data_IF_188460418537
#
_entry.id   IF_188460418537
#
_cell.length_a   1.000
_cell.length_b   1.000
_cell.length_c   1.000
_cell.angle_alpha   90.00
_cell.angle_beta   90.00
_cell.angle_gamma   90.00
#
_symmetry.space_group_name_H-M   'P 1'
#
loop_
_entity.id
_entity.type
_entity.pdbx_description
1 polymer ?
#
# COMPACT_ATOMS: atom_id res chain seq x y z
N UNK A 1 -16.46 37.45 5.10
CA UNK A 1 -17.91 36.95 4.52
C UNK A 1 -18.20 37.16 3.54
N UNK A 2 -18.27 36.21 2.14
CA UNK A 2 -19.34 37.02 0.92
C UNK A 2 -20.22 37.94 1.25
N UNK A 3 -20.15 38.94 0.57
CA UNK A 3 -21.69 39.77 1.09
C UNK A 3 -23.03 39.59 -0.03
N UNK A 4 -22.95 38.50 -0.64
CA UNK A 4 -24.05 38.17 -1.30
C UNK A 4 -24.76 36.78 -0.56
N UNK A 5 -24.10 36.48 0.36
CA UNK A 5 -24.98 34.97 0.76
C UNK A 5 -24.39 34.69 2.17
N UNK A 6 -25.09 33.96 3.04
CA UNK A 6 -24.98 33.41 4.51
C UNK A 6 -24.04 32.02 4.59
N UNK A 7 -24.17 31.29 3.72
CA UNK A 7 -23.35 30.37 3.49
C UNK A 7 -22.53 29.67 2.26
N UNK A 8 -21.81 29.16 1.80
CA UNK A 8 -20.46 28.45 0.82
C UNK A 8 -20.91 26.87 0.97
N UNK A 9 -20.98 26.18 -0.16
CA UNK A 9 -20.64 25.04 -0.15
C UNK A 9 -19.12 24.94 -1.26
N UNK A 10 -18.16 24.34 -0.56
CA UNK A 10 -17.00 24.31 -1.63
C UNK A 10 -16.27 23.04 -1.30
N UNK A 11 -15.65 22.92 -2.30
CA UNK A 11 -14.60 21.67 -1.97
C UNK A 11 -13.08 22.20 -1.53
N UNK A 12 -13.05 21.43 -0.57
CA UNK A 12 -11.82 21.69 0.60
C UNK A 12 -10.92 20.55 0.87
N UNK A 13 -9.54 20.18 0.84
CA UNK A 13 -9.30 19.25 1.61
C UNK A 13 -8.51 19.54 2.87
N UNK A 14 -7.88 20.85 2.94
CA UNK A 14 -7.21 20.66 4.55
C UNK A 14 -8.05 21.94 4.99
N UNK A 15 -9.20 22.99 4.54
CA UNK A 15 -9.62 23.53 5.22
C UNK A 15 -8.85 25.08 4.89
N UNK A 16 -7.60 25.36 4.90
CA UNK A 16 -6.68 26.59 5.01
C UNK A 16 -7.59 27.20 3.83
N UNK A 17 -7.59 27.41 2.80
CA UNK A 17 -8.20 28.29 1.84
C UNK A 17 -9.88 28.94 2.61
N UNK A 18 -10.61 28.35 3.16
CA UNK A 18 -12.04 28.64 4.16
C UNK A 18 -11.73 29.46 4.98
N UNK A 19 -10.53 29.27 6.05
CA UNK A 19 -10.17 29.85 7.26
C UNK A 19 -9.06 30.96 6.78
N UNK A 20 -8.51 30.86 5.81
CA UNK A 20 -7.67 32.17 5.35
C UNK A 20 -9.21 33.42 5.15
N UNK A 21 -10.04 33.08 4.69
CA UNK A 21 -11.20 34.05 4.67
C UNK A 21 -12.31 34.42 5.64
N UNK A 22 -11.89 33.61 6.98
CA UNK A 22 -12.72 34.04 7.76
C UNK A 22 -13.95 32.95 7.73
N UNK A 23 -13.47 31.88 7.47
CA UNK A 23 -14.50 30.88 7.18
C UNK A 23 -14.52 29.85 8.04
N UNK A 24 -15.60 29.29 8.57
CA UNK A 24 -15.42 27.54 9.13
C UNK A 24 -16.52 26.60 8.52
N UNK A 25 -15.86 25.47 8.51
CA UNK A 25 -16.46 24.13 8.08
C UNK A 25 -17.40 23.97 8.95
N UNK A 26 -18.90 24.24 8.87
CA UNK A 26 -19.64 23.34 9.78
C UNK A 26 -20.76 22.25 9.46
N UNK A 27 -20.48 21.74 8.33
CA UNK A 27 -20.64 19.76 8.24
C UNK A 27 -20.37 19.43 6.92
N UNK A 28 -19.57 18.32 6.55
CA UNK A 28 -19.36 17.60 5.16
C UNK A 28 -20.77 16.79 4.45
N UNK A 29 -20.80 17.21 3.62
CA UNK A 29 -21.78 16.43 2.67
C UNK A 29 -21.48 15.59 1.68
N UNK A 30 -20.29 15.15 1.12
CA UNK A 30 -19.54 13.91 0.80
C UNK A 30 -17.83 14.48 0.88
N UNK A 31 -17.24 13.44 0.96
CA UNK A 31 -15.81 13.05 0.88
C UNK A 31 -15.44 12.57 -0.56
N UNK A 32 -14.75 13.10 -1.35
CA UNK A 32 -14.41 12.45 -2.87
C UNK A 32 -12.87 12.35 -2.98
N UNK A 33 -12.84 10.91 -4.05
CA UNK A 33 -11.31 10.33 -4.06
C UNK A 33 -11.32 10.10 -5.15
N UNK A 34 -10.52 10.14 -5.94
CA UNK A 34 -10.26 9.86 -7.13
C UNK A 34 -10.61 7.99 -7.37
N UNK A 35 -11.15 7.80 -8.23
CA UNK A 35 -11.56 6.01 -8.55
C UNK A 35 -11.47 6.05 -10.37
N UNK A 36 -11.27 4.85 -10.78
CA UNK A 36 -11.25 4.04 -11.91
C UNK A 36 -12.79 3.78 -12.39
N UNK A 37 -13.32 4.52 -13.11
CA UNK A 37 -14.67 4.21 -13.54
C UNK A 37 -14.67 3.51 -15.24
N UNK A 38 -15.44 2.42 -15.20
CA UNK A 38 -15.63 1.69 -16.83
C UNK A 38 -16.81 1.74 -17.05
N UNK A 39 -17.41 1.85 -18.40
CA UNK A 39 -18.72 1.91 -18.87
C UNK A 39 -18.66 0.23 -18.88
N UNK A 40 -20.14 0.12 -18.55
CA UNK A 40 -20.76 -1.19 -18.14
C UNK A 40 -20.97 -1.82 -19.50
N UNK A 41 -21.74 -1.37 -20.90
CA UNK A 41 -21.41 -2.20 -22.33
C UNK A 41 -19.76 -2.63 -22.49
N UNK A 42 -18.81 -1.63 -21.87
CA UNK A 42 -17.65 -2.00 -22.21
C UNK A 42 -17.43 -3.49 -21.66
N UNK A 43 -17.72 -3.41 -20.45
CA UNK A 43 -17.44 -4.70 -19.69
C UNK A 43 -18.03 -5.69 -20.08
N UNK A 44 -18.62 -6.32 -21.36
CA UNK A 44 -20.13 -6.96 -21.88
C UNK A 44 -18.87 -7.69 -22.92
N UNK A 45 -17.79 -6.45 -23.43
CA UNK A 45 -17.40 -7.36 -24.98
C UNK A 45 -16.07 -7.84 -23.82
N UNK A 46 -15.44 -9.25 -24.51
CA UNK A 46 -14.52 -9.56 -23.86
C UNK A 46 -12.80 -9.06 -23.88
N UNK A 47 -13.06 -8.62 -25.29
CA UNK A 47 -11.80 -7.95 -25.91
C UNK A 47 -11.62 -6.75 -24.81
N UNK A 48 -12.80 -5.98 -24.78
CA UNK A 48 -12.72 -4.90 -24.14
C UNK A 48 -12.45 -4.89 -22.70
N UNK A 49 -13.31 -5.93 -21.84
CA UNK A 49 -13.33 -6.38 -20.56
C UNK A 49 -11.95 -6.53 -20.21
N UNK A 50 -11.05 -7.73 -20.97
CA UNK A 50 -9.44 -7.53 -20.62
C UNK A 50 -8.56 -6.50 -20.23
N UNK A 51 -8.71 -5.67 -21.56
CA UNK A 51 -8.01 -3.93 -21.49
C UNK A 51 -8.44 -3.62 -20.70
N UNK A 52 -9.69 -3.81 -19.58
CA UNK A 52 -9.64 -2.78 -18.48
C UNK A 52 -9.24 -3.33 -17.58
N UNK A 53 -9.57 -4.97 -17.29
CA UNK A 53 -8.38 -5.46 -16.32
C UNK A 53 -7.42 -5.44 -16.25
N UNK A 54 -6.45 -5.23 -16.63
CA UNK A 54 -4.98 -5.14 -17.46
C UNK A 54 -5.04 -3.68 -16.57
N UNK A 55 -5.73 -2.54 -16.87
CA UNK A 55 -5.47 -1.45 -15.97
C UNK A 55 -5.58 -1.39 -15.10
N UNK A 56 -7.12 -1.69 -14.60
CA UNK A 56 -7.41 -2.11 -13.17
C UNK A 56 -6.10 -2.78 -12.62
N UNK A 57 -5.29 -4.15 -13.20
CA UNK A 57 -4.30 -4.81 -12.58
C UNK A 57 -3.35 -3.78 -11.93
N UNK A 58 -2.27 -3.11 -13.15
CA UNK A 58 -1.39 -2.44 -12.93
C UNK A 58 -1.87 -1.00 -12.00
N UNK A 59 -3.23 -0.38 -11.56
CA UNK A 59 -3.92 0.67 -10.98
C UNK A 59 -3.97 0.13 -9.44
N UNK A 60 -4.21 -0.72 -9.53
CA UNK A 60 -4.41 -1.32 -7.93
C UNK A 60 -2.98 -1.50 -7.40
N UNK A 61 -2.43 -2.43 -8.46
CA UNK A 61 -0.67 -2.48 -8.12
C UNK A 61 -0.11 -1.15 -7.34
N UNK A 62 -0.21 -0.09 -8.23
CA UNK A 62 0.32 0.88 -7.62
C UNK A 62 0.30 1.07 -6.44
N UNK A 63 -1.58 1.27 -6.19
CA UNK A 63 -2.25 1.86 -5.04
C UNK A 63 -1.96 1.19 -3.43
N UNK A 64 -1.68 -0.50 -3.86
CA UNK A 64 -0.89 -1.49 -3.12
C UNK A 64 0.71 -1.34 -2.58
N UNK A 65 1.76 -0.75 -4.00
CA UNK A 65 2.71 -0.63 -3.36
C UNK A 65 3.08 0.22 -2.64
N UNK A 66 2.08 1.43 -2.39
CA UNK A 66 1.99 2.94 -1.80
C UNK A 66 1.85 2.24 -0.15
N UNK A 67 1.68 1.17 -0.06
CA UNK A 67 0.94 0.95 1.47
C UNK A 67 2.04 -0.24 2.16
N UNK A 68 3.28 -0.53 1.57
CA UNK A 68 4.15 -1.51 1.87
C UNK A 68 5.02 -1.15 1.59
N UNK A 69 6.26 -1.80 2.58
CA UNK A 69 7.84 -1.64 2.58
C UNK A 69 8.17 -3.08 1.99
N UNK A 70 9.33 -3.39 1.23
CA UNK A 70 10.30 -4.21 0.80
C UNK A 70 11.22 -4.27 1.66
N UNK A 71 11.49 -5.22 2.54
CA UNK A 71 12.88 -5.48 3.50
C UNK A 71 13.90 -6.58 2.93
N UNK A 72 14.81 -6.19 2.93
CA UNK A 72 16.09 -6.68 3.23
C UNK A 72 16.85 -6.61 4.45
N UNK A 73 16.86 -7.78 5.29
CA UNK A 73 17.90 -7.66 6.08
C UNK A 73 18.97 -9.33 6.29
N UNK A 74 19.93 -8.85 7.57
CA UNK A 74 20.63 -10.17 7.75
C UNK A 74 20.78 -10.67 8.72
N UNK A 75 20.47 -12.05 9.53
CA UNK A 75 19.62 -12.26 10.82
C UNK A 75 21.16 -13.29 10.71
N UNK A 76 21.60 -14.11 12.15
CA UNK A 76 22.00 -15.07 12.20
C UNK A 76 21.20 -16.43 12.25
N UNK A 77 21.24 -17.51 11.95
CA UNK A 77 20.46 -18.66 11.62
C UNK A 77 19.76 -18.91 12.76
N UNK A 78 20.48 -19.03 14.16
CA UNK A 78 19.74 -19.20 15.72
C UNK A 78 18.59 -18.08 16.11
N UNK A 79 18.84 -16.86 15.15
CA UNK A 79 17.74 -15.91 15.56
C UNK A 79 16.46 -15.93 14.23
N UNK A 80 16.51 -16.69 13.48
CA UNK A 80 15.27 -16.85 12.10
C UNK A 80 13.87 -17.18 12.73
N UNK A 81 14.23 -18.50 13.20
CA UNK A 81 12.77 -18.51 14.76
C UNK A 81 12.27 -17.60 15.22
N UNK A 82 12.85 -16.38 15.84
CA UNK A 82 12.92 -15.94 16.45
C UNK A 82 11.69 -14.48 15.81
N UNK A 83 12.68 -14.05 14.57
CA UNK A 83 12.31 -13.19 13.20
C UNK A 83 10.95 -13.64 13.02
N UNK A 84 10.63 -14.90 12.44
CA UNK A 84 8.98 -15.59 11.95
C UNK A 84 7.82 -15.02 12.59
N UNK A 85 8.69 -15.55 14.26
CA UNK A 85 7.54 -14.88 15.08
C UNK A 85 7.02 -13.60 15.56
N UNK A 86 7.87 -12.97 14.87
CA UNK A 86 7.34 -11.77 15.00
C UNK A 86 7.21 -10.43 13.92
N UNK A 87 7.58 -10.96 12.83
CA UNK A 87 6.99 -10.70 11.35
C UNK A 87 5.48 -10.53 11.21
N UNK A 88 4.83 -9.79 10.51
CA UNK A 88 3.37 -9.18 10.68
C UNK A 88 3.14 -10.86 9.30
N UNK A 89 1.97 -11.32 9.23
CA UNK A 89 2.12 -12.16 8.88
C UNK A 89 1.74 -12.47 7.49
N UNK A 90 1.63 -11.36 7.00
CA UNK A 90 1.27 -11.25 5.68
C UNK A 90 1.94 -12.13 4.00
N UNK A 91 3.26 -12.05 4.41
CA UNK A 91 3.69 -13.20 3.50
C UNK A 91 5.38 -13.90 4.07
N UNK A 92 5.26 -15.34 3.72
CA UNK A 92 6.21 -16.32 3.79
C UNK A 92 7.45 -16.02 3.58
N UNK A 93 8.21 -14.67 4.66
CA UNK A 93 9.63 -14.02 3.39
C UNK A 93 10.74 -15.16 3.02
N UNK A 94 11.14 -14.99 2.02
CA UNK A 94 12.35 -15.97 1.27
C UNK A 94 13.33 -15.51 2.58
N UNK A 95 14.22 -16.63 2.43
CA UNK A 95 15.62 -16.79 2.88
C UNK A 95 16.57 -17.82 2.58
N UNK A 96 17.77 -16.84 2.75
CA UNK A 96 18.85 -17.38 1.47
C UNK A 96 20.13 -17.46 2.58
N UNK A 97 21.17 -18.57 2.58
CA UNK A 97 22.02 -18.63 3.08
C UNK A 97 23.26 -17.57 2.71
N UNK A 98 24.04 -17.07 3.29
CA UNK A 98 25.07 -16.10 2.98
C UNK A 98 26.09 -16.70 2.73
N UNK A 99 27.34 -15.72 2.57
CA UNK A 99 28.63 -16.61 2.57
C UNK A 99 28.93 -16.64 3.49
N UNK A 100 28.82 -15.89 4.50
CA UNK A 100 29.56 -15.95 5.83
C UNK A 100 28.50 -17.04 6.63
N UNK A 101 29.27 -18.16 7.04
CA UNK A 101 28.60 -19.45 7.73
C UNK A 101 27.87 -19.01 9.19
N UNK A 102 26.45 -19.56 8.98
CA UNK A 102 25.83 -19.15 10.28
C UNK A 102 24.74 -17.94 9.96
N UNK A 103 24.98 -17.25 9.19
CA UNK A 103 23.51 -16.07 8.59
C UNK A 103 23.27 -16.45 7.43
N UNK A 104 22.31 -15.76 7.67
CA UNK A 104 20.66 -15.83 6.61
C UNK A 104 20.64 -14.54 6.29
N UNK A 105 20.33 -14.29 5.05
CA UNK A 105 19.53 -12.89 4.34
C UNK A 105 18.18 -13.25 4.37
N UNK A 106 17.30 -12.47 4.73
CA UNK A 106 15.96 -12.54 4.84
C UNK A 106 15.47 -11.07 3.84
N UNK A 107 14.39 -12.04 3.05
CA UNK A 107 13.33 -10.80 2.23
C UNK A 107 12.05 -10.99 2.54
N UNK A 108 11.53 -9.80 2.86
CA UNK A 108 9.78 -9.41 2.85
C UNK A 108 9.23 -8.42 2.71
N UNK A 109 8.22 -7.99 2.66
CA UNK A 109 6.99 -7.33 2.88
C UNK A 109 6.18 -7.23 3.68
N UNK A 110 6.11 -5.60 4.31
CA UNK A 110 5.29 -5.39 5.78
C UNK A 110 4.74 -4.25 5.39
N UNK A 111 3.57 -4.12 5.63
CA UNK A 111 2.69 -2.84 5.87
C UNK A 111 3.76 -1.59 6.86
N UNK A 112 3.36 -0.42 5.87
CA UNK A 112 4.14 0.57 5.91
C UNK A 112 3.95 1.10 7.69
N UNK A 113 2.86 0.79 8.23
CA UNK A 113 2.50 1.13 9.86
C UNK A 113 3.15 0.68 10.70
N UNK A 114 3.32 -1.15 10.33
CA UNK A 114 4.29 -2.14 10.85
C UNK A 114 5.90 -2.26 11.13
N UNK A 115 6.43 -1.32 10.17
CA UNK A 115 7.73 -0.90 10.44
C UNK A 115 8.01 -0.47 11.52
N UNK A 116 7.65 0.58 12.04
CA UNK A 116 8.12 1.44 12.62
C UNK A 116 8.06 0.57 14.66
N UNK A 117 6.72 -0.48 14.68
CA UNK A 117 6.52 -1.13 15.84
C UNK A 117 7.92 -2.61 15.67
N UNK A 118 8.26 -2.73 14.54
CA UNK A 118 9.34 -3.88 14.41
C UNK A 118 10.87 -3.27 14.36
N UNK A 119 11.18 -2.30 14.15
CA UNK A 119 12.63 -1.60 14.68
C UNK A 119 12.88 -2.28 15.91
N UNK A 120 12.55 -1.79 17.21
CA UNK A 120 12.89 -2.30 18.25
C UNK A 120 13.06 -3.58 18.55
N UNK A 121 12.33 -4.77 17.61
CA UNK A 121 12.86 -6.43 17.65
C UNK A 121 13.92 -6.45 17.01
N UNK A 122 14.12 -5.90 15.44
CA UNK A 122 15.01 -6.06 15.01
C UNK A 122 16.32 -5.58 14.87
N UNK A 123 16.25 -4.48 15.94
CA UNK A 123 17.89 -4.06 16.50
C UNK A 123 18.26 -4.91 17.08
N UNK A 124 17.78 -5.83 17.98
CA UNK A 124 18.08 -7.14 18.91
C UNK A 124 18.57 -8.03 17.97
N UNK A 125 18.30 -8.60 16.64
CA UNK A 125 18.24 -9.46 16.21
C UNK A 125 19.19 -9.64 14.78
N UNK A 126 18.85 -8.37 14.02
CA UNK A 126 18.89 -8.23 12.41
C UNK A 126 20.28 -6.95 12.06
N UNK A 127 20.38 -7.29 11.02
CA UNK A 127 21.97 -6.48 10.96
C UNK A 127 21.68 -5.87 9.54
N UNK A 128 21.70 -4.84 8.96
CA UNK A 128 22.28 -4.43 7.29
C UNK A 128 20.80 -4.54 6.65
N UNK A 129 19.54 -3.71 7.79
CA UNK A 129 18.42 -3.70 7.38
C UNK A 129 18.38 -2.30 5.96
N UNK A 130 18.01 -2.65 4.78
CA UNK A 130 17.58 -1.96 4.02
C UNK A 130 16.25 -2.40 3.49
N UNK A 131 15.60 -0.89 3.31
CA UNK A 131 14.22 -0.52 2.63
C UNK A 131 13.93 0.08 1.81
N UNK A 132 13.12 -0.55 0.89
CA UNK A 132 12.94 -0.09 -0.45
C UNK A 132 10.92 0.23 -0.38
N UNK A 133 11.00 1.69 -0.89
CA UNK A 133 9.39 1.44 -1.29
C UNK A 133 9.10 1.22 -2.35
N UNK A 134 8.36 -0.08 -2.78
CA UNK A 134 8.01 -0.44 -4.47
C UNK A 134 6.96 0.05 -4.61
N UNK A 135 7.27 0.16 -6.13
CA UNK A 135 6.44 1.09 -7.07
C UNK A 135 5.12 0.36 -7.32
N UNK A 136 4.92 -0.62 -7.76
CA UNK A 136 3.95 -1.46 -7.66
C UNK A 136 4.14 -2.93 -7.05
N UNK A 137 2.80 -3.82 -6.37
CA UNK A 137 2.27 -5.16 -5.65
C UNK A 137 1.29 -5.34 -6.57
N UNK A 138 2.01 -6.31 -7.49
CA UNK A 138 0.69 -7.14 -8.19
C UNK A 138 0.34 -8.01 -7.30
N UNK A 139 -0.74 -8.32 -7.24
CA UNK A 139 -1.34 -9.26 -6.68
C UNK A 139 -2.43 -10.05 -7.18
N UNK A 140 -1.73 -10.90 -8.13
CA UNK A 140 -1.96 -11.41 -9.49
C UNK A 140 -3.71 -12.27 -9.68
N UNK A 141 -2.78 -13.03 -7.73
CA UNK A 141 -4.11 -14.12 -7.67
C UNK A 141 -5.36 -13.88 -7.10
N UNK A 142 -5.35 -12.52 -6.59
CA UNK A 142 -6.79 -11.88 -5.97
C UNK A 142 -7.50 -11.44 -7.35
N UNK A 143 -6.75 -11.10 -8.40
CA UNK A 143 -7.40 -10.55 -9.98
C UNK A 143 -7.71 -11.75 -10.79
N UNK A 144 -8.91 -12.16 -10.60
CA UNK A 144 -9.07 -13.71 -11.11
C UNK A 144 -9.63 -12.96 -12.86
N UNK A 145 -8.93 -14.03 -13.75
CA UNK A 145 -8.96 -13.72 -15.43
C UNK A 145 -10.10 -14.64 -14.89
N UNK A 146 -11.42 -14.44 -16.19
CA UNK A 146 -12.77 -14.98 -16.09
C UNK A 146 -12.06 -16.40 -17.42
N UNK A 147 -10.98 -16.90 -17.28
CA UNK A 147 -10.83 -18.15 -17.72
C UNK A 147 -11.67 -19.34 -17.96
N UNK A 148 -12.24 -18.80 -16.44
CA UNK A 148 -13.42 -19.62 -15.96
C UNK A 148 -15.03 -19.81 -15.92
N UNK A 149 -14.82 -19.07 -17.32
CA UNK A 149 -16.52 -18.86 -17.65
C UNK A 149 -17.16 -18.58 -18.68
#
# INVERSE_FOLDING_TARGET
>A
PPEDVDAIMDVTETGTTLKQNGLKIIDTVMKSSAHLIANKQSLKDKNKREKIFDIVTLMSGAVQGKKYLHLYLNIKENNLKKLLKELPSLKKPTVSPLSEKGWVGVNTVILKPDFHKLIPKLRKIAQGIVVHEPRQILQLEEIKRDEEN
#
